data_IF_574523045811
#
_entry.id   IF_574523045811
#
_cell.length_a   1.000
_cell.length_b   1.000
_cell.length_c   1.000
_cell.angle_alpha   90.00
_cell.angle_beta   90.00
_cell.angle_gamma   90.00
#
_symmetry.space_group_name_H-M   'P 1'
#
loop_
_entity.id
_entity.type
_entity.pdbx_description
1 polymer ?
#
# COMPACT_ATOMS: atom_id res chain seq x y z
N UNK A 1 52.24 -7.94 2.13
CA UNK A 1 51.13 -7.35 3.28
C UNK A 1 49.61 -8.11 3.49
N UNK A 2 49.14 -8.25 2.21
CA UNK A 2 47.74 -8.09 2.27
C UNK A 2 47.28 -10.24 2.41
N UNK A 3 47.82 -11.03 2.10
CA UNK A 3 47.82 -12.00 2.00
C UNK A 3 47.41 -12.76 3.31
N UNK A 4 48.18 -12.07 4.08
CA UNK A 4 48.14 -12.52 6.26
C UNK A 4 46.64 -12.00 6.56
N UNK A 5 45.88 -10.99 5.84
CA UNK A 5 44.88 -10.91 6.67
C UNK A 5 43.56 -11.45 6.00
N UNK A 6 43.44 -11.70 4.62
CA UNK A 6 42.41 -12.49 4.19
C UNK A 6 42.81 -14.00 4.99
N UNK A 7 43.73 -14.09 5.16
CA UNK A 7 43.77 -15.84 5.71
C UNK A 7 42.65 -15.97 6.95
N UNK A 8 43.16 -14.98 7.72
CA UNK A 8 42.34 -15.16 9.13
C UNK A 8 40.77 -14.47 8.81
N UNK A 9 40.18 -13.73 7.49
CA UNK A 9 39.02 -13.39 7.33
C UNK A 9 38.11 -14.56 6.70
N UNK A 10 38.85 -15.52 6.30
CA UNK A 10 38.34 -17.01 5.90
C UNK A 10 38.06 -18.06 6.60
N UNK A 11 38.59 -17.61 7.36
CA UNK A 11 38.70 -18.91 8.82
C UNK A 11 37.34 -18.70 9.74
N UNK A 12 37.53 -17.15 10.16
CA UNK A 12 36.32 -16.42 10.88
C UNK A 12 35.01 -16.78 10.37
N UNK A 13 35.26 -16.36 8.57
CA UNK A 13 33.99 -16.95 7.78
C UNK A 13 33.13 -17.97 7.74
N UNK A 14 33.81 -19.04 7.71
CA UNK A 14 33.67 -20.40 8.34
C UNK A 14 33.19 -21.19 9.74
N UNK A 15 33.96 -20.39 10.71
CA UNK A 15 33.31 -20.47 12.09
C UNK A 15 31.73 -19.53 11.89
N UNK A 16 31.75 -18.19 11.59
CA UNK A 16 30.48 -17.32 10.96
C UNK A 16 29.64 -18.29 10.30
N UNK A 17 29.54 -19.00 9.51
CA UNK A 17 28.80 -20.30 8.79
C UNK A 17 28.24 -21.46 9.66
N UNK A 18 29.08 -22.19 10.37
CA UNK A 18 28.63 -22.77 11.65
C UNK A 18 28.19 -22.48 12.85
N UNK A 19 28.04 -20.68 12.80
CA UNK A 19 26.95 -19.80 13.63
C UNK A 19 27.68 -19.73 15.48
N UNK A 20 29.22 -19.63 14.79
CA UNK A 20 29.91 -18.98 16.01
C UNK A 20 29.66 -17.64 16.16
N UNK A 21 28.76 -17.18 17.13
CA UNK A 21 28.57 -15.85 17.79
C UNK A 21 29.54 -14.79 17.34
N UNK A 22 30.67 -15.45 18.08
CA UNK A 22 31.77 -13.99 17.92
C UNK A 22 31.98 -14.02 16.45
N UNK A 23 31.91 -14.72 15.60
CA UNK A 23 32.31 -14.26 14.27
C UNK A 23 31.57 -13.80 13.53
N UNK A 24 30.48 -14.00 13.97
CA UNK A 24 29.34 -13.63 13.33
C UNK A 24 29.26 -11.76 13.89
N UNK A 25 29.04 -12.04 15.00
CA UNK A 25 29.47 -10.34 15.39
C UNK A 25 30.29 -9.72 15.15
N UNK A 26 31.74 -10.25 14.46
CA UNK A 26 33.02 -9.35 14.10
C UNK A 26 32.35 -9.23 12.80
N UNK A 27 31.65 -9.70 12.06
CA UNK A 27 31.12 -9.51 10.59
C UNK A 27 29.82 -8.55 10.68
N UNK A 28 28.54 -8.36 11.58
CA UNK A 28 27.97 -7.48 12.07
C UNK A 28 28.70 -5.73 12.32
N UNK A 29 29.32 -6.40 13.10
CA UNK A 29 30.11 -4.80 13.58
C UNK A 29 30.63 -4.41 12.75
N UNK A 30 31.54 -5.50 11.62
CA UNK A 30 32.84 -4.49 10.65
C UNK A 30 31.64 -3.73 9.23
N UNK A 31 30.85 -4.00 9.32
CA UNK A 31 29.55 -3.85 8.00
C UNK A 31 28.71 -2.87 8.22
N UNK A 32 27.91 -3.10 9.82
CA UNK A 32 27.44 -2.15 10.70
C UNK A 32 27.18 -0.71 9.76
N UNK A 33 28.41 0.29 9.75
CA UNK A 33 28.61 1.67 9.12
C UNK A 33 28.10 1.82 7.57
N UNK A 34 28.73 0.85 7.20
CA UNK A 34 28.14 0.64 5.66
C UNK A 34 26.27 0.44 5.29
N UNK A 35 26.17 -0.55 6.43
CA UNK A 35 25.00 -0.84 6.15
C UNK A 35 23.74 0.48 6.61
N UNK A 36 24.18 1.65 8.12
CA UNK A 36 23.61 2.62 8.38
C UNK A 36 23.30 3.70 7.11
N UNK A 37 24.70 3.85 6.69
CA UNK A 37 25.01 4.86 5.58
C UNK A 37 24.51 4.42 4.48
N UNK A 38 24.36 2.97 3.98
CA UNK A 38 23.37 3.31 2.53
C UNK A 38 21.91 2.94 3.06
N UNK A 39 21.52 2.71 4.34
CA UNK A 39 20.32 2.48 4.69
C UNK A 39 19.86 4.08 4.72
N UNK A 40 20.45 5.25 4.70
CA UNK A 40 20.19 6.52 4.58
C UNK A 40 19.61 6.99 3.33
N UNK A 41 20.57 6.59 2.35
CA UNK A 41 20.31 6.57 0.80
C UNK A 41 19.01 6.56 0.10
N UNK A 42 17.83 6.03 1.03
CA UNK A 42 17.00 5.15 1.01
C UNK A 42 15.67 5.90 1.47
N UNK A 43 14.89 6.80 1.08
CA UNK A 43 13.53 7.07 1.83
C UNK A 43 12.48 5.56 0.95
N UNK A 44 11.35 4.95 2.11
CA UNK A 44 10.10 4.47 1.57
C UNK A 44 9.17 5.25 2.33
N UNK A 45 8.46 5.84 1.57
CA UNK A 45 7.17 6.27 2.16
C UNK A 45 6.37 5.17 3.19
N UNK A 46 5.94 5.62 4.32
CA UNK A 46 5.45 4.11 4.66
C UNK A 46 6.25 3.24 5.42
N UNK A 47 7.62 3.06 5.40
CA UNK A 47 8.37 1.88 6.13
C UNK A 47 9.62 2.83 7.11
N UNK A 48 9.46 1.94 7.77
CA UNK A 48 10.50 2.55 9.09
C UNK A 48 12.33 2.43 8.35
N UNK A 49 13.10 3.52 8.99
CA UNK A 49 14.38 3.22 8.34
C UNK A 49 15.10 1.66 8.86
N UNK A 50 14.56 1.03 9.97
CA UNK A 50 15.04 0.03 10.43
C UNK A 50 14.42 -1.24 9.90
N UNK A 51 13.63 -1.12 9.26
CA UNK A 51 13.28 -2.16 8.06
C UNK A 51 13.99 -2.41 6.98
N UNK A 52 15.18 -0.85 6.45
CA UNK A 52 15.94 -1.30 5.56
C UNK A 52 17.38 -1.47 6.05
N UNK A 53 17.56 -1.24 7.23
CA UNK A 53 18.28 -2.11 8.06
C UNK A 53 18.62 -3.08 7.89
N UNK A 54 17.28 -4.02 8.65
CA UNK A 54 16.48 -5.14 8.82
C UNK A 54 17.25 -6.17 7.55
N UNK A 55 16.61 -5.48 6.10
CA UNK A 55 16.92 -6.12 4.72
C UNK A 55 18.71 -6.22 4.22
N UNK A 56 19.30 -4.64 4.78
CA UNK A 56 20.40 -4.98 4.36
C UNK A 56 21.29 -5.70 5.24
N UNK A 57 21.17 -6.14 6.22
CA UNK A 57 21.43 -6.95 7.63
C UNK A 57 21.37 -8.74 6.81
N UNK A 58 20.12 -8.97 6.37
CA UNK A 58 19.88 -9.97 5.60
C UNK A 58 20.80 -10.34 4.17
N UNK A 59 20.89 -9.29 3.45
CA UNK A 59 21.41 -9.26 2.41
C UNK A 59 23.58 -9.14 3.05
N UNK A 60 24.10 -9.05 4.27
CA UNK A 60 24.72 -9.27 4.71
C UNK A 60 25.11 -11.15 5.26
N UNK A 61 24.06 -11.48 6.00
CA UNK A 61 23.97 -13.11 6.09
C UNK A 61 24.02 -13.71 4.94
N UNK A 62 23.20 -13.65 4.26
CA UNK A 62 23.68 -14.04 2.57
C UNK A 62 24.88 -14.46 2.04
N UNK A 63 25.79 -12.99 2.38
CA UNK A 63 26.91 -13.01 1.88
C UNK A 63 28.08 -14.19 2.56
N UNK A 64 27.99 -14.02 4.22
CA UNK A 64 28.46 -14.36 4.77
C UNK A 64 28.00 -16.54 4.67
N UNK A 65 26.93 -16.75 4.17
CA UNK A 65 26.57 -17.80 3.81
C UNK A 65 27.27 -17.89 2.09
N UNK A 66 27.25 -17.72 1.27
CA UNK A 66 27.05 -17.98 0.12
C UNK A 66 28.73 -17.82 -0.59
N UNK A 67 29.37 -16.86 -0.03
CA UNK A 67 31.18 -16.55 -0.32
C UNK A 67 31.42 -17.70 -1.00
N UNK A 68 32.11 -17.20 -2.44
CA UNK A 68 33.07 -18.53 -2.17
C UNK A 68 34.44 -17.70 -2.95
N UNK A 69 35.37 -17.92 -2.52
CA UNK A 69 36.93 -17.34 -2.94
C UNK A 69 37.48 -18.06 -4.00
N UNK A 70 36.75 -18.86 -4.51
CA UNK A 70 37.39 -19.27 -5.93
C UNK A 70 36.44 -18.66 -6.69
N UNK A 71 35.34 -17.95 -6.71
CA UNK A 71 34.81 -17.36 -7.56
C UNK A 71 34.50 -15.65 -7.54
N UNK A 72 34.70 -15.44 -6.14
CA UNK A 72 35.04 -13.74 -5.95
C UNK A 72 35.93 -13.28 -5.24
N UNK A 73 36.30 -12.33 -6.10
CA UNK A 73 37.16 -11.30 -5.82
C UNK A 73 37.79 -11.14 -4.70
N UNK A 74 36.62 -10.86 -3.25
CA UNK A 74 36.87 -10.32 -1.73
C UNK A 74 35.61 -10.49 -1.04
N UNK A 75 35.34 -10.78 0.33
CA UNK A 75 34.43 -10.63 0.82
C UNK A 75 33.41 -9.55 0.71
N UNK A 76 34.33 -8.91 1.43
CA UNK A 76 34.25 -7.26 0.81
C UNK A 76 33.10 -6.72 -0.14
N UNK A 77 33.63 -7.22 -1.30
CA UNK A 77 33.36 -6.75 -2.74
C UNK A 77 31.57 -7.30 -2.34
N UNK A 78 31.73 -8.42 -2.45
CA UNK A 78 30.70 -9.81 -2.39
C UNK A 78 29.52 -9.02 -1.47
N UNK A 79 29.88 -8.93 -0.05
CA UNK A 79 29.07 -8.27 1.11
C UNK A 79 28.04 -7.07 0.33
N UNK A 80 29.15 -6.37 0.09
CA UNK A 80 28.67 -4.99 -0.50
C UNK A 80 27.27 -4.89 -1.68
N UNK A 81 27.57 -5.90 -2.50
CA UNK A 81 26.28 -6.14 -3.63
C UNK A 81 25.43 -7.12 -2.86
N UNK A 82 25.75 -8.08 -2.20
CA UNK A 82 24.56 -8.63 -2.07
C UNK A 82 23.37 -7.25 -0.77
N UNK A 83 24.15 -6.33 0.23
CA UNK A 83 23.74 -5.33 0.87
C UNK A 83 22.95 -4.60 0.04
N UNK A 84 23.50 -3.99 -1.34
CA UNK A 84 22.86 -3.38 -1.87
C UNK A 84 22.00 -3.88 -2.75
N UNK A 85 21.77 -4.93 -3.52
CA UNK A 85 20.35 -5.97 -4.00
C UNK A 85 19.50 -6.27 -3.20
N UNK A 86 19.63 -6.50 -1.88
CA UNK A 86 18.52 -6.63 -0.87
C UNK A 86 18.04 -5.01 -0.94
N UNK A 87 18.58 -3.97 -0.35
CA UNK A 87 18.36 -2.62 -0.39
C UNK A 87 17.11 -2.38 -1.65
N UNK A 88 17.88 -2.67 -2.23
CA UNK A 88 17.05 -2.29 -3.94
C UNK A 88 15.81 -2.90 -4.33
N UNK A 89 15.99 -4.38 -3.68
CA UNK A 89 14.79 -5.27 -3.44
C UNK A 89 13.59 -4.66 -2.75
N UNK A 90 13.73 -4.54 -1.68
CA UNK A 90 12.79 -3.60 -0.50
C UNK A 90 12.41 -2.83 -1.04
N UNK A 91 13.00 -1.71 -1.50
CA UNK A 91 12.97 -0.74 -2.07
C UNK A 91 11.87 -1.04 -3.69
N UNK A 92 12.33 -1.26 -4.17
CA UNK A 92 11.34 -1.80 -5.42
C UNK A 92 10.19 -2.70 -5.13
N UNK A 93 9.86 -3.34 -3.57
CA UNK A 93 9.05 -4.25 -3.58
C UNK A 93 7.65 -2.98 -2.93
N UNK A 94 8.62 -2.26 -2.07
CA UNK A 94 7.83 -1.00 -1.33
C UNK A 94 6.59 -0.33 -2.54
N UNK A 95 7.69 -0.09 -3.92
CA UNK A 95 6.92 0.62 -4.96
C UNK A 95 5.86 0.01 -5.84
N UNK A 96 5.87 -1.24 -5.24
CA UNK A 96 5.22 -2.10 -6.17
C UNK A 96 3.41 -2.26 -6.09
N UNK A 97 3.07 -1.20 -6.80
CA UNK A 97 1.50 -0.76 -6.88
C UNK A 97 0.29 -1.67 -6.38
N UNK A 98 0.22 -2.38 -5.24
CA UNK A 98 -0.44 -3.26 -4.29
C UNK A 98 -0.61 -1.40 -3.43
N UNK A 99 0.43 -0.58 -3.16
CA UNK A 99 -0.01 0.01 -1.83
C UNK A 99 0.04 1.53 -2.60
N UNK A 100 -0.58 1.68 -4.18
CA UNK A 100 -0.67 3.01 -4.54
C UNK A 100 -1.84 3.70 -4.35
N UNK A 101 -2.52 2.92 -4.07
CA UNK A 101 -3.92 3.57 -3.38
C UNK A 101 -3.75 3.99 -2.22
N UNK A 102 -2.94 3.72 -1.06
CA UNK A 102 -2.43 3.89 0.33
C UNK A 102 -1.63 5.11 0.04
N UNK A 103 -0.62 5.26 -0.57
CA UNK A 103 0.41 6.17 -0.83
C UNK A 103 -0.44 7.40 -1.63
N UNK A 104 -1.50 7.59 -2.52
CA UNK A 104 -1.34 8.60 -3.49
C UNK A 104 -3.32 8.36 -2.60
N UNK A 105 -3.49 8.36 -1.55
CA UNK A 105 -4.62 8.54 -0.71
C UNK A 105 -5.31 9.95 -0.24
N UNK A 106 -5.57 10.40 -0.87
CA UNK A 106 -5.91 12.28 -0.23
C UNK A 106 -7.28 11.93 0.21
N UNK A 107 -7.11 12.54 1.82
CA UNK A 107 -8.33 12.78 3.08
C UNK A 107 -9.20 13.22 2.06
N UNK A 108 -10.84 12.73 2.31
CA UNK A 108 -11.44 13.17 2.13
C UNK A 108 -12.70 14.51 2.78
N UNK A 109 -11.89 14.81 4.44
CA UNK A 109 -11.70 15.60 5.38
C UNK A 109 -10.55 16.65 4.79
N UNK A 110 -9.88 16.94 4.14
CA UNK A 110 -8.81 17.58 3.67
C UNK A 110 -9.98 19.15 3.16
N UNK A 111 -9.51 20.05 4.05
CA UNK A 111 -10.30 21.42 3.28
C UNK A 111 -9.07 21.88 2.12
N UNK A 112 -10.51 22.19 0.86
CA UNK A 112 -10.19 22.53 -0.54
C UNK A 112 -9.39 23.59 -0.84
N UNK A 113 -9.88 25.17 0.29
CA UNK A 113 -9.25 26.14 -0.16
C UNK A 113 -8.71 26.53 1.67
N UNK A 114 -7.70 27.29 1.22
CA UNK A 114 -6.29 28.13 2.30
C UNK A 114 -6.91 28.76 2.92
N UNK A 115 -8.12 29.72 2.06
CA UNK A 115 -8.17 31.27 3.13
C UNK A 115 -9.22 31.26 4.18
N UNK A 116 -8.70 32.40 5.22
CA UNK A 116 -9.43 31.88 6.13
C UNK A 116 -10.57 32.57 6.34
N UNK A 117 -10.86 33.46 5.21
CA UNK A 117 -12.78 34.08 5.10
C UNK A 117 -13.40 32.90 4.30
N UNK A 118 -12.78 31.70 3.37
CA UNK A 118 -13.42 31.09 3.00
C UNK A 118 -14.49 29.87 3.94
N UNK A 119 -15.15 29.47 3.26
CA UNK A 119 -16.26 28.06 3.57
C UNK A 119 -15.12 26.86 3.53
N UNK A 120 -14.88 26.19 4.87
CA UNK A 120 -14.57 24.99 4.77
C UNK A 120 -15.04 23.98 3.88
N UNK A 121 -14.43 24.15 3.23
CA UNK A 121 -15.31 23.30 1.93
C UNK A 121 -14.23 21.84 1.64
N UNK A 122 -14.79 20.34 2.26
CA UNK A 122 -14.10 19.13 2.04
C UNK A 122 -14.53 18.72 0.82
N UNK A 123 -13.45 17.39 0.51
CA UNK A 123 -13.45 16.70 -0.92
C UNK A 123 -14.95 15.93 -0.52
N UNK A 124 -15.36 15.47 0.80
CA UNK A 124 -16.16 14.67 1.39
C UNK A 124 -17.58 15.33 0.61
N UNK A 125 -17.87 16.77 0.71
CA UNK A 125 -18.88 17.99 0.96
C UNK A 125 -19.39 17.62 -1.35
N UNK A 126 -18.15 17.84 -1.82
CA UNK A 126 -18.27 17.87 -3.40
C UNK A 126 -19.12 16.52 -3.60
N UNK A 127 -18.46 15.82 -2.99
CA UNK A 127 -18.58 14.10 -3.70
C UNK A 127 -20.03 13.98 -3.06
N UNK A 128 -20.10 14.24 -1.47
CA UNK A 128 -21.46 13.82 -0.99
C UNK A 128 -22.78 14.61 -1.49
N UNK A 129 -22.41 16.05 -2.12
CA UNK A 129 -23.59 16.76 -3.16
C UNK A 129 -24.16 15.31 -4.24
N UNK A 130 -24.53 14.30 -4.02
CA UNK A 130 -25.48 13.60 -4.79
C UNK A 130 -26.44 14.58 -4.63
N UNK A 131 -26.67 14.95 -6.17
CA UNK A 131 -27.63 15.64 -6.51
C UNK A 131 -29.07 16.06 -5.38
N UNK A 132 -28.53 17.20 -4.89
CA UNK A 132 -29.71 17.90 -3.95
C UNK A 132 -30.78 17.55 -5.33
N UNK A 133 -32.00 16.56 -4.75
CA UNK A 133 -32.81 16.82 -5.66
C UNK A 133 -33.99 17.96 -5.69
N UNK A 134 -33.77 19.16 -6.68
CA UNK A 134 -34.37 20.30 -6.56
C UNK A 134 -36.17 20.28 -6.23
N UNK A 135 -37.07 20.98 -5.68
CA UNK A 135 -38.28 20.90 -5.30
C UNK A 135 -38.65 20.78 -7.01
N UNK A 136 -38.41 21.58 -7.82
CA UNK A 136 -38.32 21.38 -9.47
C UNK A 136 -38.48 20.06 -9.71
N UNK A 137 -37.25 19.62 -9.70
CA UNK A 137 -36.86 17.47 -10.42
C UNK A 137 -37.64 17.10 -9.24
N UNK A 138 -38.25 17.41 -8.56
CA UNK A 138 -38.65 16.31 -7.19
C UNK A 138 -40.46 16.79 -7.83
N UNK A 139 -41.16 17.68 -9.00
CA UNK A 139 -42.13 17.80 -9.58
C UNK A 139 -42.22 17.23 -10.65
N UNK A 140 -41.33 17.30 -11.44
CA UNK A 140 -41.01 16.61 -12.99
C UNK A 140 -41.09 15.32 -12.88
N UNK A 141 -40.36 14.78 -11.72
CA UNK A 141 -40.40 12.99 -11.60
C UNK A 141 -41.88 12.59 -11.37
N UNK A 142 -42.40 13.11 -10.11
CA UNK A 142 -43.83 12.86 -10.24
C UNK A 142 -44.86 13.10 -10.57
N UNK A 143 -44.82 14.01 -11.69
CA UNK A 143 -45.35 14.31 -12.81
C UNK A 143 -45.34 12.76 -13.88
N UNK A 144 -44.08 12.68 -14.57
CA UNK A 144 -43.72 11.29 -14.49
C UNK A 144 -44.45 10.39 -14.38
N UNK A 145 -44.26 9.82 -13.17
CA UNK A 145 -44.27 9.03 -12.50
C UNK A 145 -45.88 8.76 -12.54
N UNK A 146 -46.60 10.08 -12.31
CA UNK A 146 -48.35 9.97 -12.20
C UNK A 146 -48.82 9.84 -14.09
N UNK A 147 -47.86 10.26 -14.90
CA UNK A 147 -48.35 10.05 -16.54
C UNK A 147 -47.66 8.73 -16.76
N UNK A 148 -46.87 7.56 -16.30
CA UNK A 148 -46.60 6.51 -16.45
C UNK A 148 -47.58 5.60 -15.58
N UNK A 149 -47.61 6.15 -14.52
CA UNK A 149 -49.50 5.33 -13.83
C UNK A 149 -50.31 5.06 -14.93
N UNK A 150 -50.74 6.57 -15.13
CA UNK A 150 -52.15 6.72 -15.70
C UNK A 150 -52.17 5.90 -17.31
N UNK A 151 -50.82 5.71 -18.20
CA UNK A 151 -50.40 4.81 -19.50
C UNK A 151 -50.64 3.50 -19.00
N UNK A 152 -50.12 3.35 -18.39
CA UNK A 152 -50.60 1.93 -17.49
C UNK A 152 -52.00 1.31 -16.86
N UNK A 153 -52.34 2.43 -16.53
CA UNK A 153 -54.14 1.83 -16.15
C UNK A 153 -54.64 1.82 -17.30
N UNK A 154 -54.59 2.65 -18.75
CA UNK A 154 -55.43 2.46 -19.63
C UNK A 154 -55.08 0.96 -20.20
N UNK A 155 -53.85 0.88 -20.39
CA UNK A 155 -53.31 -0.30 -21.59
C UNK A 155 -53.70 -2.05 -20.19
N UNK A 156 -53.92 -2.01 -19.13
CA UNK A 156 -53.95 -2.76 -17.76
C UNK A 156 -55.31 -3.61 -18.28
N UNK A 157 -55.50 -4.77 -17.84
CA UNK A 157 -56.51 -5.36 -17.23
C UNK A 157 -57.00 -5.28 -16.32
N UNK A 158 -58.89 -5.57 -15.79
CA UNK A 158 -58.39 -5.21 -14.27
C UNK A 158 -58.45 -6.50 -13.43
N UNK A 159 -57.91 -7.71 -13.90
CA UNK A 159 -57.03 -8.68 -13.03
C UNK A 159 -55.87 -8.19 -13.29
N UNK A 160 -55.10 -7.65 -13.75
CA UNK A 160 -53.52 -7.24 -13.58
C UNK A 160 -53.72 -6.01 -12.67
N UNK A 161 -54.22 -5.25 -12.71
CA UNK A 161 -54.58 -3.78 -12.32
C UNK A 161 -54.57 -4.66 -9.95
N UNK A 162 -55.10 -5.33 -9.90
CA UNK A 162 -55.11 -5.82 -8.64
C UNK A 162 -54.06 -6.60 -8.27
N UNK A 163 -53.37 -7.64 -9.35
CA UNK A 163 -52.01 -7.89 -8.86
C UNK A 163 -51.29 -6.78 -9.14
N UNK A 164 -50.66 -5.86 -9.81
CA UNK A 164 -50.11 -4.99 -9.54
C UNK A 164 -50.40 -4.10 -8.32
N UNK A 165 -51.40 -3.94 -7.71
CA UNK A 165 -51.20 -2.84 -6.70
C UNK A 165 -51.19 -3.90 -5.21
N UNK A 166 -51.18 -5.20 -5.02
CA UNK A 166 -50.84 -6.16 -4.12
C UNK A 166 -49.37 -5.56 -4.24
N UNK A 167 -48.79 -6.09 -5.20
CA UNK A 167 -46.67 -6.35 -5.20
C UNK A 167 -46.59 -4.74 -4.74
N UNK A 168 -47.16 -4.07 -5.27
CA UNK A 168 -46.83 -2.12 -4.90
C UNK A 168 -46.56 -2.51 -2.96
N UNK A 169 -47.82 -3.15 -2.87
CA UNK A 169 -48.36 -3.17 -1.24
C UNK A 169 -47.20 -3.91 -0.71
N UNK A 170 -47.00 -4.85 -1.54
CA UNK A 170 -45.90 -5.81 -0.60
C UNK A 170 -44.62 -5.01 -0.07
N UNK A 171 -44.44 -4.60 -1.27
CA UNK A 171 -42.97 -3.56 -1.58
C UNK A 171 -43.03 -2.87 -0.37
N UNK A 172 -43.83 -1.58 -0.35
CA UNK A 172 -43.72 -0.68 0.81
C UNK A 172 -43.77 -1.07 2.35
N UNK A 173 -44.05 -2.30 2.43
CA UNK A 173 -44.28 -2.96 3.96
C UNK A 173 -42.41 -3.47 4.44
N UNK A 174 -42.24 -4.18 3.20
CA UNK A 174 -40.36 -4.34 3.48
C UNK A 174 -39.12 -3.37 3.38
N UNK A 175 -39.64 -1.92 3.29
CA UNK A 175 -38.80 -0.93 3.03
C UNK A 175 -38.78 0.32 4.41
N UNK A 176 -39.84 -0.12 5.42
CA UNK A 176 -39.87 0.62 6.64
C UNK A 176 -39.77 -0.69 7.94
N UNK A 177 -38.96 -1.15 7.82
CA UNK A 177 -38.53 -2.40 8.52
C UNK A 177 -36.71 -2.35 8.67
#
# INVERSE_FOLDING_TARGET
>A
MKKKEERNELDLLELAREGDADALEYFFSKYQPVIYWKATQYFLQGAERDDLIQEAMIGLFKAIRDFDPEKEASFKSFAEMCINRQLLSAVKRSLRKKNMPLNQSISLDTPLTSDEESVDWTLLDVISEKQAETPEDFLIKNEDLTGAVKKLEQVTSPFEKKSFAAVFRRKKLSRNG
#
